data_IF_371239215808
#
_entry.id   IF_371239215808
#
_cell.length_a   1.000
_cell.length_b   1.000
_cell.length_c   1.000
_cell.angle_alpha   90.00
_cell.angle_beta   90.00
_cell.angle_gamma   90.00
#
_symmetry.space_group_name_H-M   'P 1'
#
loop_
_entity.id
_entity.type
_entity.pdbx_description
1 polymer ?
#
# COMPACT_ATOMS: atom_id res chain seq x y z
N UNK A 1 -13.50 37.92 -40.94
CA UNK A 1 -14.48 36.56 -40.88
C UNK A 1 -13.26 35.73 -40.99
N UNK A 2 -11.80 35.76 -39.71
CA UNK A 2 -12.24 35.42 -38.19
C UNK A 2 -13.51 34.49 -37.95
N UNK A 3 -13.34 33.22 -37.45
CA UNK A 3 -12.15 33.28 -36.21
C UNK A 3 -12.19 31.59 -36.25
N UNK A 4 -10.72 30.67 -35.94
CA UNK A 4 -9.89 30.59 -35.51
C UNK A 4 -10.40 29.14 -34.57
N UNK A 5 -9.76 28.16 -35.27
CA UNK A 5 -9.66 26.75 -34.20
C UNK A 5 -9.67 26.75 -32.74
N UNK A 6 -9.83 26.16 -31.68
CA UNK A 6 -9.65 26.17 -30.66
C UNK A 6 -9.71 24.72 -29.90
N UNK A 7 -8.44 24.18 -30.13
CA UNK A 7 -7.98 23.05 -29.42
C UNK A 7 -7.06 23.27 -27.82
N UNK A 8 -7.92 22.94 -26.97
CA UNK A 8 -7.42 23.47 -25.81
C UNK A 8 -8.06 22.47 -25.07
N UNK A 9 -7.54 21.65 -23.46
CA UNK A 9 -6.26 21.40 -23.02
C UNK A 9 -6.33 20.44 -22.32
N UNK A 10 -5.75 18.99 -22.67
CA UNK A 10 -5.48 18.03 -21.67
C UNK A 10 -4.62 18.14 -20.20
N UNK A 11 -5.42 18.49 -19.36
CA UNK A 11 -4.86 19.27 -18.22
C UNK A 11 -4.07 17.62 -17.46
N UNK A 12 -3.26 16.96 -17.91
CA UNK A 12 -2.16 15.80 -17.89
C UNK A 12 -1.79 16.17 -16.28
N UNK A 13 -2.66 16.08 -15.10
CA UNK A 13 -2.33 15.89 -13.80
C UNK A 13 -1.07 15.42 -13.75
N UNK A 14 -0.59 16.13 -13.36
CA UNK A 14 1.20 16.07 -12.79
C UNK A 14 1.58 15.09 -11.46
N UNK A 15 0.81 14.14 -11.89
CA UNK A 15 1.38 13.05 -10.46
C UNK A 15 3.13 13.43 -10.09
N UNK A 16 3.52 14.22 -8.93
CA UNK A 16 4.53 14.60 -8.81
C UNK A 16 5.00 13.06 -8.37
N UNK A 17 5.36 12.54 -9.08
CA UNK A 17 6.44 11.22 -8.68
C UNK A 17 8.02 12.26 -8.76
N UNK A 18 8.19 12.85 -7.68
CA UNK A 18 9.48 13.19 -7.86
C UNK A 18 9.87 12.53 -6.10
N UNK A 19 10.73 11.68 -6.55
CA UNK A 19 11.95 11.67 -5.79
C UNK A 19 12.41 9.94 -6.40
N UNK A 20 13.00 9.68 -7.60
CA UNK A 20 13.98 8.47 -7.54
C UNK A 20 15.14 8.62 -6.54
N UNK A 21 14.74 9.06 -5.34
CA UNK A 21 16.06 8.74 -4.11
C UNK A 21 16.49 7.25 -4.04
N UNK A 22 17.62 6.86 -4.72
CA UNK A 22 18.26 5.21 -4.41
C UNK A 22 17.77 5.27 -3.00
N UNK A 23 17.06 3.85 -2.39
CA UNK A 23 16.40 4.18 -1.23
C UNK A 23 17.31 3.59 -0.23
N UNK A 24 17.19 4.31 0.60
CA UNK A 24 18.71 4.51 1.62
C UNK A 24 18.00 3.96 2.80
N UNK A 25 18.90 2.64 3.07
CA UNK A 25 18.77 1.82 3.70
C UNK A 25 18.81 2.68 5.53
N UNK A 26 17.59 2.96 5.90
CA UNK A 26 17.51 3.42 7.16
C UNK A 26 17.00 2.79 8.55
N UNK A 27 18.02 3.34 9.42
CA UNK A 27 18.40 2.70 10.54
C UNK A 27 17.39 1.85 11.07
N UNK A 28 17.20 0.48 11.68
CA UNK A 28 16.17 -0.74 11.62
C UNK A 28 15.11 0.18 13.14
N UNK A 29 13.92 0.19 12.82
CA UNK A 29 13.26 0.63 14.38
C UNK A 29 13.89 -0.04 15.05
N UNK A 30 13.67 0.13 16.36
CA UNK A 30 13.86 -0.49 17.93
C UNK A 30 12.87 -1.60 17.69
N UNK A 31 11.52 -1.40 18.07
CA UNK A 31 10.74 -2.64 17.06
C UNK A 31 11.23 -3.78 16.70
N UNK A 32 11.58 -3.29 15.83
CA UNK A 32 12.17 -4.36 14.14
C UNK A 32 13.03 -5.00 15.15
N UNK A 33 14.27 -4.41 15.58
CA UNK A 33 15.63 -4.94 16.17
C UNK A 33 14.90 -5.97 17.43
N UNK A 34 13.61 -5.46 18.17
CA UNK A 34 13.24 -6.81 19.16
C UNK A 34 12.87 -8.28 18.61
N UNK A 35 11.96 -7.83 17.64
CA UNK A 35 11.38 -8.97 16.67
C UNK A 35 12.91 -9.50 15.98
N UNK A 36 13.78 -9.72 15.75
CA UNK A 36 14.95 -9.61 14.73
C UNK A 36 15.46 -10.88 16.29
N UNK A 37 15.61 -10.16 17.08
CA UNK A 37 15.98 -10.82 18.53
C UNK A 37 15.38 -12.04 18.94
N UNK A 38 14.27 -12.07 19.15
CA UNK A 38 13.02 -12.84 19.64
C UNK A 38 13.08 -14.59 18.61
N UNK A 39 13.59 -13.67 17.19
CA UNK A 39 13.40 -14.60 16.28
C UNK A 39 14.89 -15.64 16.15
N UNK A 40 15.90 -15.01 16.02
CA UNK A 40 17.14 -15.53 16.17
C UNK A 40 17.60 -16.36 17.50
N UNK A 41 16.71 -15.70 18.90
CA UNK A 41 17.07 -16.72 20.24
C UNK A 41 16.21 -18.07 19.27
N UNK A 42 15.34 -17.77 18.86
CA UNK A 42 14.51 -19.43 18.92
C UNK A 42 15.00 -20.61 17.71
N UNK A 43 15.72 -19.30 16.62
CA UNK A 43 16.62 -20.14 15.34
C UNK A 43 17.71 -21.24 16.19
N UNK A 44 18.26 -19.79 17.67
CA UNK A 44 19.38 -20.76 17.83
C UNK A 44 19.06 -21.55 19.15
N UNK A 45 17.72 -22.20 19.01
CA UNK A 45 17.70 -23.54 20.24
C UNK A 45 18.12 -24.87 19.75
N UNK A 46 19.02 -24.84 18.86
CA UNK A 46 19.34 -25.98 18.13
C UNK A 46 20.11 -26.31 19.16
N UNK A 47 20.21 -27.83 19.41
CA UNK A 47 21.25 -28.65 20.68
C UNK A 47 22.77 -29.35 19.67
N UNK A 48 22.82 -28.64 18.73
CA UNK A 48 23.95 -29.21 17.92
C UNK A 48 24.54 -28.42 16.91
N UNK A 49 25.49 -27.86 16.60
CA UNK A 49 25.91 -26.96 16.07
C UNK A 49 26.80 -25.37 15.96
N UNK A 50 27.14 -24.32 15.03
CA UNK A 50 27.37 -23.49 15.08
C UNK A 50 25.92 -22.55 15.14
N UNK A 51 26.06 -21.75 16.45
CA UNK A 51 25.08 -20.43 16.21
C UNK A 51 24.93 -19.06 14.82
N UNK A 52 23.73 -19.67 14.85
CA UNK A 52 22.75 -18.72 13.53
C UNK A 52 23.31 -17.35 13.53
N UNK A 53 24.11 -16.39 12.42
CA UNK A 53 24.29 -15.10 12.64
C UNK A 53 23.38 -14.18 12.20
N UNK A 54 22.74 -13.23 12.19
CA UNK A 54 22.36 -11.82 11.82
C UNK A 54 22.15 -12.47 10.10
N UNK A 55 23.26 -12.27 9.82
CA UNK A 55 23.07 -12.19 8.47
C UNK A 55 22.83 -12.90 7.74
N UNK A 56 22.65 -14.21 8.30
CA UNK A 56 22.24 -15.56 7.73
C UNK A 56 20.96 -15.57 7.65
N UNK A 57 20.42 -15.23 8.92
CA UNK A 57 18.88 -15.28 9.26
C UNK A 57 18.18 -14.06 8.04
N UNK A 58 18.76 -13.52 7.50
CA UNK A 58 17.92 -12.03 6.80
C UNK A 58 18.76 -12.47 4.98
N UNK A 59 19.42 -12.80 4.91
CA UNK A 59 19.71 -13.91 3.43
C UNK A 59 18.51 -15.13 3.52
N UNK A 60 18.07 -15.75 4.33
CA UNK A 60 16.92 -16.97 4.54
C UNK A 60 15.99 -16.26 4.30
N UNK A 61 15.60 -14.83 5.00
CA UNK A 61 14.55 -14.45 4.99
C UNK A 61 14.12 -13.81 3.13
N UNK A 62 15.12 -13.21 2.91
CA UNK A 62 15.50 -12.49 1.36
C UNK A 62 15.11 -13.39 0.60
N UNK A 63 15.45 -15.07 0.67
CA UNK A 63 15.21 -15.93 -0.34
C UNK A 63 13.51 -15.97 -0.41
N UNK A 64 12.99 -16.45 0.36
CA UNK A 64 11.33 -16.54 0.63
C UNK A 64 10.81 -15.71 0.11
N UNK A 65 11.10 -14.30 0.07
CA UNK A 65 10.19 -13.21 -0.35
C UNK A 65 9.73 -13.40 -1.96
N UNK A 66 8.34 -13.89 -1.52
CA UNK A 66 7.64 -13.65 -2.82
C UNK A 66 6.83 -12.58 -3.38
N UNK A 67 7.10 -12.43 -4.87
CA UNK A 67 6.29 -11.29 -5.48
C UNK A 67 4.68 -11.26 -4.37
N UNK A 68 4.08 -11.72 -4.24
CA UNK A 68 2.92 -11.76 -3.56
C UNK A 68 3.43 -10.38 -1.68
N UNK A 69 4.47 -11.18 -1.20
CA UNK A 69 4.39 -10.45 -0.23
C UNK A 69 5.08 -8.76 -0.44
N UNK A 70 5.73 -8.86 -1.36
CA UNK A 70 5.85 -7.27 -2.08
C UNK A 70 4.33 -6.72 -2.25
N UNK A 71 3.63 -7.50 -2.97
CA UNK A 71 2.23 -6.38 -2.75
C UNK A 71 1.62 -6.38 -1.80
N UNK A 72 1.71 -7.26 -0.58
CA UNK A 72 1.03 -7.11 0.54
C UNK A 72 1.90 -5.83 0.92
N UNK A 73 3.08 -6.15 1.53
CA UNK A 73 4.02 -4.37 1.77
C UNK A 73 3.62 -3.38 1.10
N UNK A 74 3.18 -3.03 -0.22
CA UNK A 74 2.62 -2.38 -0.73
C UNK A 74 1.49 -1.73 -0.24
N UNK A 75 0.45 -2.90 -0.54
CA UNK A 75 -1.31 -2.26 0.79
C UNK A 75 -0.94 -2.13 2.37
N UNK A 76 -0.06 -2.80 2.42
CA UNK A 76 0.35 -2.22 4.15
C UNK A 76 0.93 -0.35 4.43
N UNK A 77 1.87 -0.10 3.25
CA UNK A 77 2.21 1.00 3.57
C UNK A 77 1.12 2.33 2.66
N UNK A 78 0.15 1.93 2.02
CA UNK A 78 -1.22 2.64 1.51
C UNK A 78 -1.52 3.66 2.81
N UNK A 79 -1.45 4.74 2.59
CA UNK A 79 -2.19 5.53 4.41
C UNK A 79 -4.01 5.48 3.82
N UNK A 80 -4.62 5.34 5.03
CA UNK A 80 -6.04 6.09 4.68
C UNK A 80 -6.57 6.93 3.40
N UNK A 81 -5.77 8.06 3.40
CA UNK A 81 -6.06 8.76 2.27
C UNK A 81 -5.72 8.21 1.04
N UNK A 82 -4.66 7.69 0.79
CA UNK A 82 -3.67 6.73 -0.38
C UNK A 82 -5.91 5.29 -1.04
N UNK A 83 -5.81 5.08 0.41
CA UNK A 83 -7.11 3.65 0.39
C UNK A 83 -8.47 4.61 -0.20
N UNK A 84 -8.93 5.49 -0.23
CA UNK A 84 -9.63 6.57 -0.25
C UNK A 84 -10.03 7.04 -1.40
N UNK A 85 -8.49 7.63 -2.19
CA UNK A 85 -8.56 7.63 -3.52
C UNK A 85 -8.24 6.89 -4.21
N UNK A 86 -7.80 5.78 -4.05
CA UNK A 86 -7.96 4.61 -4.65
C UNK A 86 -9.16 4.29 -4.86
N UNK A 87 -10.29 4.15 -4.48
CA UNK A 87 -11.60 3.74 -4.15
C UNK A 87 -12.36 4.84 -5.07
N UNK A 88 -12.26 6.56 -4.61
CA UNK A 88 -12.31 7.70 -5.89
C UNK A 88 -12.14 7.10 -6.82
N UNK A 89 -10.73 6.76 -7.58
CA UNK A 89 -10.51 6.56 -8.80
C UNK A 89 -11.56 5.52 -9.03
N UNK A 90 -11.34 4.04 -8.77
CA UNK A 90 -11.91 3.35 -9.24
C UNK A 90 -13.87 3.78 -9.72
N UNK A 91 -14.04 4.46 -8.35
CA UNK A 91 -15.81 5.04 -8.78
C UNK A 91 -15.77 5.74 -9.80
N UNK A 92 -14.34 6.56 -10.29
CA UNK A 92 -14.48 8.02 -11.32
C UNK A 92 -14.85 6.75 -12.61
N UNK A 93 -13.98 5.83 -12.94
CA UNK A 93 -14.14 5.05 -13.92
C UNK A 93 -15.29 4.25 -14.52
N UNK A 94 -16.51 3.69 -13.34
CA UNK A 94 -17.52 3.81 -13.29
C UNK A 94 -18.62 4.26 -13.19
N UNK A 95 -18.72 5.59 -13.04
CA UNK A 95 -19.54 6.28 -12.51
C UNK A 95 -19.04 7.63 -13.31
N UNK A 96 -17.89 8.23 -13.92
CA UNK A 96 -17.61 9.63 -14.34
C UNK A 96 -17.01 10.23 -13.13
N UNK A 97 -16.64 11.43 -13.61
CA UNK A 97 -16.01 12.72 -12.45
C UNK A 97 -16.76 12.89 -11.55
N UNK A 98 -16.07 12.47 -10.19
CA UNK A 98 -16.40 13.17 -8.68
C UNK A 98 -15.59 13.84 -8.27
N UNK A 99 -16.16 15.31 -7.44
CA UNK A 99 -15.27 15.60 -6.54
C UNK A 99 -15.00 15.01 -5.16
N UNK A 100 -14.42 15.20 -4.82
CA UNK A 100 -13.31 14.41 -3.29
C UNK A 100 -14.36 15.23 -2.23
N UNK A 101 -15.25 16.06 -2.56
CA UNK A 101 -16.24 16.30 -1.29
C UNK A 101 -17.39 15.36 -2.09
N UNK A 102 -18.27 15.38 -2.64
CA UNK A 102 -19.16 14.78 -3.37
C UNK A 102 -18.77 12.99 -3.40
N UNK A 103 -17.56 12.63 -3.34
CA UNK A 103 -17.19 11.47 -2.52
C UNK A 103 -17.25 10.84 -1.41
N UNK A 104 -16.86 11.88 -0.96
CA UNK A 104 -16.99 11.51 0.89
C UNK A 104 -18.84 11.67 1.38
N UNK A 105 -19.35 12.88 0.44
CA UNK A 105 -20.82 12.28 0.92
C UNK A 105 -21.60 11.21 0.62
N UNK A 106 -21.17 10.53 -0.91
CA UNK A 106 -21.08 9.49 -1.19
C UNK A 106 -20.72 8.55 -0.64
N UNK A 107 -19.60 7.92 -0.16
CA UNK A 107 -19.47 6.95 1.61
C UNK A 107 -20.11 6.92 2.69
N UNK A 108 -20.85 7.98 2.26
CA UNK A 108 -21.98 8.17 3.91
C UNK A 108 -23.13 7.46 3.29
N UNK A 109 -23.52 7.33 2.28
CA UNK A 109 -25.00 6.99 1.66
C UNK A 109 -24.80 5.70 1.69
N UNK A 110 -26.49 4.98 1.91
CA UNK A 110 -26.44 2.99 1.70
C UNK A 110 -26.14 3.05 0.76
N UNK A 111 -25.94 3.63 -0.49
CA UNK A 111 -25.72 3.17 -2.17
C UNK A 111 -24.06 2.84 -1.81
N UNK A 112 -23.46 3.08 -0.90
CA UNK A 112 -21.88 2.99 -0.62
C UNK A 112 -21.60 1.13 0.09
N UNK A 113 -22.60 1.21 0.36
CA UNK A 113 -22.49 -0.41 1.12
C UNK A 113 -22.71 -1.37 0.21
N UNK A 114 -23.51 -1.03 -0.79
CA UNK A 114 -24.22 -1.64 -2.27
C UNK A 114 -22.70 -1.78 -3.13
N UNK A 115 -22.13 -0.72 -3.50
CA UNK A 115 -21.38 -0.11 -4.41
C UNK A 115 -20.31 -1.32 -3.26
N UNK A 116 -19.48 -1.02 -2.27
CA UNK A 116 -18.47 -1.87 -1.97
C UNK A 116 -18.62 -3.99 -1.84
N UNK A 117 -19.85 -4.13 -1.28
CA UNK A 117 -20.08 -5.33 -1.77
C UNK A 117 -20.07 -5.94 -3.39
N UNK A 118 -20.86 -5.06 -4.57
CA UNK A 118 -20.47 -5.47 -5.40
C UNK A 118 -18.90 -5.41 -6.15
N UNK A 119 -18.50 -4.63 -5.63
CA UNK A 119 -16.67 -4.02 -6.30
C UNK A 119 -16.18 -5.59 -5.25
N UNK A 120 -16.13 -6.45 -4.03
CA UNK A 120 -15.63 -7.15 -3.52
C UNK A 120 -14.57 -6.90 -3.01
N UNK A 121 -14.87 -5.59 -2.42
CA UNK A 121 -14.08 -5.03 -1.22
C UNK A 121 -13.79 -5.63 -0.33
N UNK A 122 -13.08 -6.85 0.41
CA UNK A 122 -12.60 -7.06 1.42
C UNK A 122 -11.93 -6.10 1.87
N UNK A 123 -13.01 -5.06 3.08
CA UNK A 123 -12.25 -4.38 4.03
C UNK A 123 -12.35 -5.75 4.92
N UNK A 124 -10.75 -5.79 4.47
CA UNK A 124 -10.51 -6.80 6.33
C UNK A 124 -10.39 -6.34 7.35
N UNK A 125 -11.42 -6.30 7.85
CA UNK A 125 -11.48 -5.91 9.61
C UNK A 125 -11.00 -6.67 9.97
N UNK A 126 -9.53 -5.32 10.44
CA UNK A 126 -8.85 -5.97 11.39
C UNK A 126 -9.65 -6.01 13.13
N UNK A 127 -10.20 -7.23 12.90
CA UNK A 127 -10.54 -7.74 14.67
C UNK A 127 -9.92 -7.53 15.37
N UNK A 128 -9.01 -6.73 16.25
CA UNK A 128 -8.39 -6.96 17.25
C UNK A 128 -9.05 -7.54 18.33
N UNK A 129 -8.35 -9.26 18.19
CA UNK A 129 -8.53 -10.04 19.23
C UNK A 129 -7.59 -9.45 20.51
#
# INVERSE_FOLDING_TARGET
MEEMNQTAKSEIVKTNIKNNSKPKLKRASKTFTSRAKEILLEANKKTIGRKIKKHELLNFALSILKPEHIKMLQEQSLTNEDRMEQLRQKYIKIHGPISKRDFLGFTMSVEYLGFLKQHHFEVKNETVA
#
